data_IF_507199955174
#
_entry.id   IF_507199955174
#
_cell.length_a   1.000
_cell.length_b   1.000
_cell.length_c   1.000
_cell.angle_alpha   90.00
_cell.angle_beta   90.00
_cell.angle_gamma   90.00
#
_symmetry.space_group_name_H-M   'P 1'
#
loop_
_entity.id
_entity.type
_entity.pdbx_description
1 polymer ?
#
# COMPACT_ATOMS: atom_id res chain seq x y z
N UNK A 1 16.84 0.40 -10.74
CA UNK A 1 16.39 1.43 -11.60
C UNK A 1 15.45 2.53 -11.55
N UNK A 2 15.71 3.61 -10.56
CA UNK A 2 16.58 4.27 -10.06
C UNK A 2 15.50 4.83 -9.22
N UNK A 3 15.48 6.06 -7.79
CA UNK A 3 15.25 7.06 -7.14
C UNK A 3 15.11 6.77 -5.54
N UNK A 4 15.85 7.58 -4.86
CA UNK A 4 16.52 8.83 -4.91
C UNK A 4 17.63 8.75 -4.40
N UNK A 5 18.69 9.39 -5.18
CA UNK A 5 20.13 9.91 -4.30
C UNK A 5 19.28 11.06 -5.19
N UNK A 6 19.10 12.70 -4.19
CA UNK A 6 19.38 13.64 -5.07
C UNK A 6 20.60 14.11 -4.65
N UNK A 7 21.67 14.04 -5.90
CA UNK A 7 23.05 14.78 -6.01
C UNK A 7 22.94 15.74 -5.88
N UNK A 8 22.69 16.98 -5.01
CA UNK A 8 23.01 18.13 -5.22
C UNK A 8 24.53 18.56 -5.81
N UNK A 9 24.33 18.89 -6.73
CA UNK A 9 25.44 19.12 -8.18
C UNK A 9 26.28 20.60 -7.05
N UNK A 10 27.67 20.40 -6.87
CA UNK A 10 28.06 21.22 -6.40
C UNK A 10 27.93 22.60 -6.73
N UNK A 11 27.51 24.08 -6.37
CA UNK A 11 27.67 25.25 -7.49
C UNK A 11 28.99 25.57 -7.92
N UNK A 12 29.50 25.23 -9.00
CA UNK A 12 30.65 25.82 -9.70
C UNK A 12 30.36 27.41 -9.78
N UNK A 13 30.70 28.19 -9.12
CA UNK A 13 30.12 29.80 -9.71
C UNK A 13 31.02 30.34 -10.68
N UNK A 14 30.84 30.26 -12.16
CA UNK A 14 30.85 30.23 -13.62
C UNK A 14 29.96 29.56 -14.33
N UNK A 15 28.80 29.09 -14.20
CA UNK A 15 28.24 29.55 -15.13
C UNK A 15 26.53 29.90 -15.22
N UNK A 16 26.70 30.78 -15.72
CA UNK A 16 25.93 31.82 -15.83
C UNK A 16 24.73 31.67 -17.28
N UNK A 17 23.34 31.40 -17.10
CA UNK A 17 22.22 31.54 -18.43
C UNK A 17 22.19 30.71 -19.77
N UNK A 18 22.45 29.48 -19.11
CA UNK A 18 22.12 28.94 -20.59
C UNK A 18 21.07 27.57 -19.73
N UNK A 19 19.31 27.93 -20.55
CA UNK A 19 18.49 26.80 -20.38
C UNK A 19 17.81 25.77 -19.05
N UNK A 20 17.49 26.44 -18.57
CA UNK A 20 16.98 25.72 -17.31
C UNK A 20 15.55 24.99 -17.54
N UNK A 21 14.65 25.46 -18.52
CA UNK A 21 13.75 24.80 -18.88
C UNK A 21 14.36 23.73 -20.15
N UNK A 22 15.24 23.68 -20.46
CA UNK A 22 15.67 22.20 -21.75
C UNK A 22 16.27 21.40 -20.66
N UNK A 23 16.69 21.41 -19.59
CA UNK A 23 17.46 20.70 -18.54
C UNK A 23 16.58 19.69 -17.16
N UNK A 24 15.53 21.01 -17.06
CA UNK A 24 13.99 20.08 -16.95
C UNK A 24 13.53 19.28 -17.11
N UNK A 25 13.35 19.36 -18.75
CA UNK A 25 12.87 17.95 -19.82
C UNK A 25 13.85 17.09 -20.00
N UNK A 26 15.08 16.90 -19.36
CA UNK A 26 15.94 15.59 -19.80
C UNK A 26 16.72 14.93 -18.34
N UNK A 27 16.03 15.20 -17.36
CA UNK A 27 16.20 14.43 -16.33
C UNK A 27 14.66 14.34 -15.50
N UNK A 28 14.76 12.86 -14.96
CA UNK A 28 13.88 13.42 -13.74
C UNK A 28 13.71 14.13 -12.82
N UNK A 29 13.58 15.60 -12.88
CA UNK A 29 13.37 16.48 -11.95
C UNK A 29 12.35 16.64 -11.18
N UNK A 30 12.41 17.47 -10.11
CA UNK A 30 11.52 17.53 -9.33
C UNK A 30 9.48 17.87 -9.30
N UNK A 31 9.79 17.90 -10.90
CA UNK A 31 8.43 18.27 -11.74
C UNK A 31 7.90 17.27 -12.58
N UNK A 32 8.70 16.20 -12.75
CA UNK A 32 8.15 15.15 -13.41
C UNK A 32 7.38 14.09 -12.80
N UNK A 33 5.54 14.60 -13.07
CA UNK A 33 5.34 13.34 -12.68
C UNK A 33 4.79 12.44 -13.39
N UNK A 34 4.44 11.15 -13.08
CA UNK A 34 3.87 9.87 -13.46
C UNK A 34 2.13 10.21 -13.93
N UNK A 35 2.06 10.67 -15.09
CA UNK A 35 0.70 10.48 -14.92
C UNK A 35 0.02 9.60 -16.08
N UNK A 36 -0.91 9.18 -16.16
CA UNK A 36 -1.65 8.18 -16.99
C UNK A 36 -1.61 8.51 -18.36
N UNK A 37 -2.09 8.01 -19.45
CA UNK A 37 -1.63 8.24 -20.80
C UNK A 37 -3.06 7.09 -21.37
N UNK A 38 -3.55 7.99 -22.13
CA UNK A 38 -4.70 6.51 -22.53
C UNK A 38 -3.79 5.75 -23.80
N UNK A 39 -4.18 4.69 -23.21
CA UNK A 39 -3.45 2.89 -24.18
C UNK A 39 -2.74 2.90 -24.06
N UNK A 40 -2.00 2.86 -22.55
CA UNK A 40 -0.70 2.85 -21.76
C UNK A 40 -0.99 2.56 -20.93
N UNK A 41 -0.82 1.13 -20.17
CA UNK A 41 -1.06 0.57 -18.74
C UNK A 41 0.48 1.05 -18.09
N UNK A 42 0.84 1.49 -17.12
CA UNK A 42 2.02 0.94 -16.29
C UNK A 42 1.93 -0.06 -15.46
N UNK A 43 3.13 -0.86 -15.08
CA UNK A 43 3.07 -2.03 -14.15
C UNK A 43 3.99 -1.32 -13.25
N UNK A 44 3.29 -1.38 -11.88
CA UNK A 44 4.20 -1.38 -10.23
C UNK A 44 4.49 -2.22 -9.53
N UNK A 45 5.25 -2.36 -8.66
CA UNK A 45 5.42 -3.68 -7.95
C UNK A 45 3.91 -4.57 -7.23
N UNK A 46 2.62 -3.87 -6.93
CA UNK A 46 1.76 -4.00 -6.26
C UNK A 46 0.66 -4.03 -6.72
N UNK A 47 0.26 -2.68 -8.10
CA UNK A 47 -0.59 -2.42 -8.79
C UNK A 47 -0.66 -2.46 -10.23
N UNK A 48 -1.30 -2.11 -10.60
CA UNK A 48 -1.24 -1.67 -12.37
C UNK A 48 -2.05 0.08 -12.12
N UNK A 49 -1.53 0.79 -13.27
CA UNK A 49 -2.18 2.03 -13.50
C UNK A 49 -2.48 2.50 -14.79
N UNK A 50 -3.70 2.75 -14.85
CA UNK A 50 -4.04 3.11 -16.11
C UNK A 50 -5.09 4.27 -15.97
N UNK A 51 -5.02 5.05 -17.30
CA UNK A 51 -6.16 6.04 -17.56
C UNK A 51 -7.59 5.58 -17.51
N UNK A 52 -8.68 6.22 -16.61
CA UNK A 52 -9.64 6.10 -16.47
C UNK A 52 -10.40 5.48 -18.06
N UNK A 53 -9.91 6.61 -18.63
CA UNK A 53 -10.74 6.00 -20.00
C UNK A 53 -10.58 4.95 -20.79
N UNK A 54 -9.72 4.21 -20.73
CA UNK A 54 -9.21 2.40 -20.46
C UNK A 54 -9.29 1.51 -19.68
N UNK A 55 -10.25 1.97 -19.21
CA UNK A 55 -10.94 1.11 -17.83
C UNK A 55 -12.47 1.16 -17.92
N UNK A 56 -12.93 -0.29 -18.33
CA UNK A 56 -14.51 -0.43 -18.32
C UNK A 56 -14.99 -1.13 -17.03
N UNK A 57 -16.39 -0.91 -16.59
CA UNK A 57 -16.56 -1.62 -15.43
C UNK A 57 -16.64 -1.33 -14.33
N UNK A 58 -16.32 0.27 -14.27
CA UNK A 58 -15.81 0.87 -12.94
C UNK A 58 -16.79 1.57 -11.95
N UNK A 59 -17.05 1.66 -10.83
CA UNK A 59 -17.44 2.46 -10.14
C UNK A 59 -16.46 3.23 -9.23
N UNK A 60 -16.87 4.59 -9.22
CA UNK A 60 -15.82 5.61 -8.07
C UNK A 60 -16.80 5.69 -6.92
N UNK A 61 -16.71 6.23 -5.95
CA UNK A 61 -16.97 6.35 -4.73
C UNK A 61 -15.53 6.67 -3.25
N UNK A 62 -16.57 8.07 -2.44
CA UNK A 62 -15.60 8.68 -2.05
C UNK A 62 -15.45 7.74 -0.62
N UNK A 63 -16.23 6.79 -0.47
CA UNK A 63 -16.04 5.53 0.76
C UNK A 63 -16.41 4.26 0.75
N UNK A 64 -15.64 3.57 0.64
CA UNK A 64 -15.78 1.96 0.56
C UNK A 64 -16.85 1.77 1.28
N UNK A 65 -17.92 1.97 1.98
CA UNK A 65 -18.91 1.46 2.77
C UNK A 65 -19.98 0.93 1.46
N UNK A 66 -21.01 -0.03 1.47
CA UNK A 66 -21.88 -0.68 0.93
C UNK A 66 -22.92 0.26 1.12
N UNK A 67 -23.28 0.92 -0.09
CA UNK A 67 -24.22 1.47 0.02
C UNK A 67 -23.77 3.47 -0.27
N UNK A 68 -22.85 3.30 -0.26
CA UNK A 68 -21.58 4.85 -0.60
C UNK A 68 -22.33 5.31 -1.77
N UNK A 69 -22.53 6.41 -2.00
CA UNK A 69 -22.71 7.46 -3.07
C UNK A 69 -21.68 6.81 -4.43
N UNK A 70 -21.98 6.47 -5.34
CA UNK A 70 -21.22 5.79 -6.89
C UNK A 70 -21.59 6.03 -7.64
N UNK A 71 -20.64 6.26 -8.91
CA UNK A 71 -21.04 6.87 -10.00
C UNK A 71 -19.58 5.99 -10.86
N UNK A 72 -20.30 6.46 -12.38
CA UNK A 72 -19.35 5.43 -13.50
C UNK A 72 -18.19 6.44 -13.78
N UNK A 73 -18.03 7.38 -13.26
CA UNK A 73 -16.80 8.33 -13.70
C UNK A 73 -16.53 9.17 -12.74
N UNK A 74 -15.25 9.73 -12.40
CA UNK A 74 -14.76 9.71 -11.18
C UNK A 74 -15.11 11.72 -11.17
N UNK A 75 -15.14 12.12 -12.36
CA UNK A 75 -15.65 13.51 -12.33
C UNK A 75 -16.48 13.43 -11.99
N UNK A 76 -18.04 12.93 -12.05
CA UNK A 76 -19.06 12.85 -11.77
C UNK A 76 -19.23 13.10 -10.01
N UNK A 77 -18.26 11.96 -9.20
CA UNK A 77 -17.59 12.30 -7.97
C UNK A 77 -16.96 12.97 -7.73
N UNK A 78 -16.50 13.32 -8.11
CA UNK A 78 -15.72 14.93 -7.46
C UNK A 78 -15.96 16.23 -8.25
N UNK A 79 -17.55 16.47 -9.07
CA UNK A 79 -18.11 17.67 -9.01
C UNK A 79 -19.22 17.70 -7.61
N UNK A 80 -19.41 16.12 -7.06
CA UNK A 80 -20.52 16.20 -5.93
C UNK A 80 -19.62 16.05 -4.43
N UNK A 81 -18.22 16.25 -4.52
CA UNK A 81 -17.14 16.06 -3.49
C UNK A 81 -17.21 17.70 -2.61
N UNK A 82 -17.76 17.26 -1.27
CA UNK A 82 -16.97 18.10 -0.18
C UNK A 82 -15.70 18.75 -0.15
N UNK A 83 -15.42 20.19 0.02
CA UNK A 83 -14.28 21.27 -0.08
C UNK A 83 -13.60 20.72 1.04
N UNK A 84 -12.36 20.83 1.54
CA UNK A 84 -11.39 20.53 -0.19
C UNK A 84 -12.05 19.00 -0.62
N UNK A 85 -11.47 18.82 -2.39
CA UNK A 85 -11.85 17.71 -2.83
C UNK A 85 -10.93 16.44 -2.51
N UNK A 86 -11.37 15.10 -1.84
CA UNK A 86 -10.59 14.31 -1.43
C UNK A 86 -9.40 13.90 -3.11
N UNK A 87 -7.74 13.45 -2.19
CA UNK A 87 -7.32 13.35 -3.49
C UNK A 87 -7.45 11.57 -4.03
N UNK A 88 -8.18 11.11 -3.23
CA UNK A 88 -8.29 9.45 -4.13
C UNK A 88 -9.70 9.33 -3.84
N UNK A 89 -10.34 8.78 -5.00
CA UNK A 89 -11.31 7.77 -4.80
C UNK A 89 -11.39 6.28 -4.38
N UNK A 90 -12.18 5.89 -4.44
CA UNK A 90 -12.22 4.32 -4.07
C UNK A 90 -12.72 3.76 -5.36
N UNK A 91 -12.10 2.61 -5.99
CA UNK A 91 -13.06 1.97 -7.51
C UNK A 91 -13.22 0.29 -6.79
N UNK A 92 -14.44 0.31 -7.45
CA UNK A 92 -14.70 -0.73 -7.67
C UNK A 92 -15.69 -1.67 -8.83
N UNK A 93 -15.53 -2.85 -8.78
CA UNK A 93 -16.08 -3.65 -9.98
C UNK A 93 -17.85 -3.31 -10.09
N UNK A 94 -17.87 -2.81 -11.30
CA UNK A 94 -19.51 -2.35 -11.20
C UNK A 94 -20.21 -3.63 -11.36
N UNK A 95 -19.88 -5.38 -11.73
CA UNK A 95 -20.69 -5.95 -11.71
C UNK A 95 -20.66 -6.90 -10.08
N UNK A 96 -19.52 -7.11 -9.16
CA UNK A 96 -19.51 -7.79 -8.42
C UNK A 96 -19.68 -6.88 -6.97
N UNK A 97 -19.67 -5.47 -7.22
CA UNK A 97 -18.94 -4.74 -6.19
C UNK A 97 -17.50 -4.90 -5.51
N UNK A 98 -17.07 -5.51 -5.69
CA UNK A 98 -15.67 -6.02 -4.89
C UNK A 98 -14.69 -4.66 -5.39
N UNK A 99 -14.15 -4.07 -4.13
CA UNK A 99 -13.34 -3.14 -4.16
C UNK A 99 -12.04 -3.52 -5.08
N UNK A 100 -11.76 -2.93 -5.83
CA UNK A 100 -10.64 -3.53 -6.99
C UNK A 100 -9.12 -2.38 -6.74
N UNK A 101 -9.48 -1.44 -6.18
CA UNK A 101 -8.64 -0.59 -6.22
C UNK A 101 -8.54 1.31 -5.73
N UNK A 102 -8.01 2.39 -6.77
CA UNK A 102 -7.96 3.74 -6.31
C UNK A 102 -7.95 4.26 -7.70
N UNK A 103 -8.86 5.75 -7.51
CA UNK A 103 -8.62 6.71 -8.44
C UNK A 103 -7.74 7.97 -7.69
N UNK A 104 -6.39 7.99 -8.55
CA UNK A 104 -5.84 9.08 -7.72
C UNK A 104 -5.97 10.43 -8.94
N UNK A 105 -6.51 11.27 -7.86
CA UNK A 105 -7.13 12.82 -8.41
C UNK A 105 -5.43 13.52 -9.25
N UNK A 106 -4.76 13.40 -8.86
CA UNK A 106 -3.89 14.37 -9.09
C UNK A 106 -3.03 13.89 -10.22
N UNK A 107 -3.14 12.56 -10.60
CA UNK A 107 -2.28 11.79 -11.86
C UNK A 107 -3.30 11.58 -12.86
N UNK A 108 -5.11 11.93 -12.68
CA UNK A 108 -5.52 11.36 -13.18
C UNK A 108 -5.72 9.78 -13.32
N UNK A 109 -5.59 8.91 -12.80
CA UNK A 109 -4.79 7.08 -12.81
C UNK A 109 -6.40 6.65 -12.20
N UNK A 110 -6.31 5.14 -12.73
CA UNK A 110 -6.77 3.95 -11.66
C UNK A 110 -5.87 3.25 -11.47
N UNK A 111 -5.61 3.31 -10.33
CA UNK A 111 -4.62 1.97 -9.89
C UNK A 111 -5.20 1.08 -9.19
N UNK A 112 -5.13 -0.12 -10.25
CA UNK A 112 -5.79 -1.68 -9.56
C UNK A 112 -4.91 -2.31 -8.98
N UNK A 113 -5.30 -2.97 -7.79
CA UNK A 113 -4.12 -3.85 -6.53
C UNK A 113 -4.20 -5.09 -7.69
N UNK A 114 -3.18 -5.85 -7.50
CA UNK A 114 -2.85 -6.82 -8.57
C UNK A 114 -3.51 -8.41 -7.50
N UNK A 115 -3.67 -8.31 -6.33
CA UNK A 115 -4.26 -8.91 -5.67
C UNK A 115 -5.71 -9.11 -5.62
N UNK A 116 -6.78 -8.15 -6.28
CA UNK A 116 -8.01 -7.86 -6.57
C UNK A 116 -8.06 -8.01 -8.14
N UNK A 117 -7.46 -7.82 -9.09
CA UNK A 117 -8.00 -8.23 -10.35
C UNK A 117 -7.26 -9.51 -10.77
N UNK A 118 -7.93 -9.91 -11.65
CA UNK A 118 -7.51 -11.16 -12.92
C UNK A 118 -6.76 -10.76 -13.71
N UNK A 119 -5.85 -11.33 -14.06
CA UNK A 119 -5.44 -11.19 -15.65
C UNK A 119 -5.78 -12.20 -16.49
N UNK A 120 -6.12 -12.00 -17.65
CA UNK A 120 -6.51 -12.43 -18.88
C UNK A 120 -4.77 -13.33 -19.47
N UNK A 121 -4.19 -14.17 -18.86
CA UNK A 121 -3.22 -14.33 -19.73
C UNK A 121 -2.30 -16.11 -20.51
N UNK A 122 -1.83 -15.83 -21.30
CA UNK A 122 -1.31 -17.09 -22.49
C UNK A 122 -1.26 -18.38 -20.75
N UNK A 123 -0.63 -17.78 -19.75
CA UNK A 123 -0.31 -19.32 -19.08
C UNK A 123 -1.47 -18.84 -17.54
N UNK A 124 -1.82 -19.28 -17.15
CA UNK A 124 -2.62 -18.89 -15.77
C UNK A 124 -1.72 -19.11 -15.10
N UNK A 125 -1.42 -18.61 -14.30
CA UNK A 125 -0.61 -18.89 -12.52
C UNK A 125 -1.50 -17.93 -11.36
N UNK A 126 -0.88 -18.67 -9.91
CA UNK A 126 -1.36 -18.52 -8.93
C UNK A 126 -1.27 -16.58 -8.64
N UNK A 127 -2.76 -15.79 -8.79
CA UNK A 127 -2.16 -14.71 -7.97
C UNK A 127 -1.93 -14.33 -7.04
N UNK A 128 -0.99 -13.48 -6.47
CA UNK A 128 -0.26 -13.06 -5.18
C UNK A 128 -1.96 -12.73 -4.24
N UNK A 129 -1.71 -12.93 -3.28
CA UNK A 129 -2.53 -12.30 -2.32
C UNK A 129 -2.10 -10.78 -1.66
N UNK A 130 -2.77 -10.38 -0.55
CA UNK A 130 -2.44 -9.13 -0.19
C UNK A 130 -1.35 -8.88 1.02
N UNK A 131 -0.92 -10.37 1.40
CA UNK A 131 0.27 -10.54 2.36
C UNK A 131 1.66 -10.86 1.67
N UNK A 132 1.27 -11.42 0.66
CA UNK A 132 2.64 -12.05 0.18
C UNK A 132 3.34 -10.38 -1.04
N UNK A 133 1.97 -9.52 -1.60
CA UNK A 133 2.52 -8.29 -1.96
C UNK A 133 2.58 -7.14 -1.35
N UNK A 134 2.23 -6.66 0.48
CA UNK A 134 3.04 -6.70 1.60
C UNK A 134 4.73 -7.34 1.73
N UNK A 135 4.91 -8.53 1.71
CA UNK A 135 5.61 -9.13 2.01
C UNK A 135 7.09 -8.10 0.38
N UNK A 136 6.59 -8.20 -0.53
CA UNK A 136 7.18 -7.73 -1.50
C UNK A 136 7.25 -6.30 -1.45
N UNK A 137 6.43 -5.21 -1.17
CA UNK A 137 6.49 -3.93 -0.87
C UNK A 137 7.54 -3.96 0.21
N UNK A 138 7.91 -4.87 1.41
CA UNK A 138 8.47 -4.25 2.42
C UNK A 138 10.17 -4.80 2.03
N UNK A 139 10.21 -5.53 1.05
CA UNK A 139 11.50 -6.13 0.65
C UNK A 139 12.42 -4.91 -0.37
N UNK A 140 11.33 -4.33 -1.38
CA UNK A 140 11.71 -3.69 -2.22
C UNK A 140 11.80 -2.23 -1.60
N UNK A 141 11.16 -1.88 -0.51
CA UNK A 141 10.93 -0.60 0.62
C UNK A 141 12.44 -0.80 1.18
N UNK A 142 13.19 -1.83 1.74
CA UNK A 142 14.01 -2.30 2.57
C UNK A 142 15.62 -1.87 1.27
N UNK A 143 15.23 -2.72 0.02
CA UNK A 143 16.06 -2.34 -1.08
C UNK A 143 16.28 -1.28 -1.59
N UNK A 144 15.35 -0.35 -1.61
CA UNK A 144 15.30 1.14 -1.77
C UNK A 144 16.04 2.08 -1.02
N UNK A 145 15.53 2.52 0.26
CA UNK A 145 15.93 3.14 1.83
C UNK A 145 17.40 2.76 2.64
N UNK A 146 17.24 1.52 2.27
CA UNK A 146 18.51 0.71 3.64
C UNK A 146 17.58 0.40 4.65
N UNK A 147 15.91 1.08 4.88
CA UNK A 147 15.37 1.01 6.11
C UNK A 147 14.77 -0.66 6.12
N UNK A 148 15.12 -0.83 7.43
CA UNK A 148 14.10 -2.56 7.86
C UNK A 148 12.95 -2.06 8.89
N UNK A 149 12.70 -1.26 9.23
CA UNK A 149 11.16 -0.44 10.13
C UNK A 149 10.41 0.37 9.01
N UNK A 150 8.95 -0.50 8.83
CA UNK A 150 8.16 0.17 8.25
C UNK A 150 6.85 0.44 9.24
N UNK A 151 6.02 1.35 9.07
CA UNK A 151 4.71 1.39 9.47
C UNK A 151 3.61 1.75 8.30
N UNK A 152 2.89 0.67 8.99
CA UNK A 152 1.68 0.25 7.36
C UNK A 152 0.27 0.87 7.83
N UNK A 153 -0.44 1.79 7.33
CA UNK A 153 -1.05 2.94 7.51
C UNK A 153 -2.09 2.87 6.34
N UNK A 154 -3.60 3.20 6.77
CA UNK A 154 -4.45 3.07 5.82
C UNK A 154 -4.76 4.01 4.91
N UNK A 155 -4.46 3.35 3.66
CA UNK A 155 -4.39 4.27 2.13
C UNK A 155 -5.25 5.58 1.94
N UNK A 156 -6.66 5.06 2.86
CA UNK A 156 -7.30 6.28 3.55
C UNK A 156 -7.53 6.67 4.46
N UNK A 157 -7.63 7.94 5.11
CA UNK A 157 -7.61 8.45 6.42
C UNK A 157 -9.00 8.69 6.51
N UNK A 158 -10.18 8.23 7.15
CA UNK A 158 -11.69 8.64 7.33
C UNK A 158 -10.88 10.31 7.98
N UNK A 159 -12.17 11.00 6.84
CA UNK A 159 -11.81 12.42 7.36
C UNK A 159 -12.30 12.82 8.95
N UNK A 160 -11.54 13.68 9.30
CA UNK A 160 -11.96 13.93 10.54
C UNK A 160 -13.52 14.59 11.32
N UNK A 161 -13.90 14.74 10.02
CA UNK A 161 -15.64 14.52 9.90
C UNK A 161 -16.93 13.53 10.80
N UNK A 162 -15.90 12.53 10.26
CA UNK A 162 -16.92 10.96 10.64
C UNK A 162 -16.76 10.46 11.86
N UNK A 163 -15.71 11.04 12.32
CA UNK A 163 -15.57 10.79 13.92
C UNK A 163 -16.58 11.76 14.84
N UNK A 164 -16.45 13.17 14.43
CA UNK A 164 -16.74 14.07 15.40
C UNK A 164 -18.54 13.59 15.32
N UNK A 165 -19.38 12.93 13.94
CA UNK A 165 -20.86 12.47 14.21
C UNK A 165 -20.49 11.27 15.44
N UNK A 166 -19.60 10.62 16.13
CA UNK A 166 -20.16 9.91 17.07
C UNK A 166 -19.71 10.01 18.45
N UNK A 167 -19.79 11.83 18.64
CA UNK A 167 -18.81 12.29 20.28
C UNK A 167 -20.62 13.10 20.95
N UNK A 168 -21.46 12.68 20.49
CA UNK A 168 -22.97 13.68 21.04
C UNK A 168 -23.28 12.32 21.92
N UNK A 169 -23.67 11.35 22.14
CA UNK A 169 -23.73 10.24 22.67
C UNK A 169 -23.29 9.55 23.72
N UNK A 170 -22.76 9.70 25.02
CA UNK A 170 -21.73 9.59 25.84
C UNK A 170 -22.13 7.93 26.75
N UNK A 171 -22.30 7.34 25.84
CA UNK A 171 -22.75 5.71 26.00
C UNK A 171 -22.51 4.32 25.20
N UNK A 172 -21.84 5.09 23.77
CA UNK A 172 -21.55 4.03 22.66
C UNK A 172 -20.07 3.45 22.77
N UNK A 173 -19.63 2.37 23.44
CA UNK A 173 -18.40 1.86 22.90
C UNK A 173 -17.25 1.80 21.85
N UNK A 174 -16.78 3.13 21.51
CA UNK A 174 -16.02 3.82 20.35
C UNK A 174 -15.18 1.97 19.74
N UNK A 175 -16.02 1.42 18.96
CA UNK A 175 -15.29 0.39 18.44
C UNK A 175 -13.70 0.99 17.97
N UNK A 176 -13.18 0.60 18.73
CA UNK A 176 -11.65 0.44 18.00
C UNK A 176 -11.73 0.25 16.86
N UNK A 177 -10.52 1.33 16.21
CA UNK A 177 -10.05 1.49 14.56
C UNK A 177 -9.40 0.66 15.08
N UNK A 178 -9.05 0.29 13.71
CA UNK A 178 -8.14 -1.04 13.42
C UNK A 178 -6.88 -0.45 13.37
N UNK A 179 -6.04 -1.37 13.96
CA UNK A 179 -4.53 -0.57 14.54
C UNK A 179 -3.74 -1.07 13.23
N UNK A 180 -2.71 0.52 13.26
CA UNK A 180 -1.53 0.68 12.04
C UNK A 180 -1.10 -0.62 12.43
N UNK A 181 -0.03 -0.74 11.35
CA UNK A 181 1.45 -1.44 11.99
C UNK A 181 2.37 -1.21 11.73
N UNK A 182 3.59 -1.84 12.82
CA UNK A 182 4.85 -1.31 12.69
C UNK A 182 5.33 -2.45 12.96
N UNK A 183 6.44 -2.59 11.58
CA UNK A 183 6.84 -3.96 11.12
C UNK A 183 8.56 -3.12 11.14
N UNK A 184 9.05 -4.69 11.18
CA UNK A 184 10.85 -4.09 11.25
C UNK A 184 11.34 -5.88 11.02
N UNK A 185 11.63 -5.55 9.84
CA UNK A 185 12.52 -6.99 9.11
C UNK A 185 13.56 -7.39 9.93
N UNK A 186 13.45 -8.61 10.21
CA UNK A 186 15.23 -9.26 10.80
C UNK A 186 15.50 -10.55 9.97
N UNK A 187 14.92 -10.75 8.82
CA UNK A 187 15.06 -11.42 8.09
C UNK A 187 14.81 -11.32 6.47
N UNK A 188 15.01 -11.00 5.69
CA UNK A 188 14.42 -10.96 4.66
C UNK A 188 14.21 -12.01 4.09
N UNK A 189 14.77 -12.82 3.84
CA UNK A 189 15.41 -13.98 3.20
C UNK A 189 15.56 -15.24 3.72
N UNK A 190 14.26 -16.13 4.25
CA UNK A 190 14.27 -17.38 4.84
C UNK A 190 13.33 -18.09 4.26
N UNK A 191 13.54 -19.59 4.00
CA UNK A 191 12.79 -20.44 3.38
C UNK A 191 12.54 -21.25 4.81
N UNK A 192 11.09 -22.03 4.55
CA UNK A 192 10.63 -23.05 6.03
C UNK A 192 9.85 -24.17 5.67
N UNK A 193 9.65 -24.56 6.05
CA UNK A 193 8.87 -26.21 5.99
C UNK A 193 7.89 -26.18 7.83
N UNK A 194 6.74 -26.45 7.45
CA UNK A 194 5.89 -26.82 8.45
C UNK A 194 5.40 -28.12 8.70
N UNK A 195 5.04 -29.00 9.31
CA UNK A 195 4.63 -30.25 9.45
C UNK A 195 3.09 -29.93 9.30
N UNK A 196 2.38 -28.70 9.89
CA UNK A 196 1.22 -28.34 9.63
C UNK A 196 0.84 -28.09 8.20
N UNK A 197 1.38 -28.29 7.32
CA UNK A 197 1.50 -28.23 5.94
C UNK A 197 1.82 -29.48 4.88
N UNK A 198 1.38 -30.38 5.46
CA UNK A 198 2.04 -31.95 5.23
C UNK A 198 1.69 -31.51 3.16
N UNK A 199 3.48 -32.34 2.89
CA UNK A 199 3.54 -32.75 1.24
C UNK A 199 3.63 -31.15 0.80
N UNK A 200 3.45 -30.19 1.47
CA UNK A 200 3.51 -28.50 0.52
C UNK A 200 5.14 -28.52 0.57
N UNK A 201 5.84 -27.85 -0.45
CA UNK A 201 6.71 -27.31 -0.81
C UNK A 201 7.22 -26.68 0.10
N UNK A 202 8.69 -26.38 0.54
CA UNK A 202 9.54 -25.32 1.48
C UNK A 202 9.07 -24.10 0.84
N UNK A 203 8.54 -23.18 1.29
CA UNK A 203 7.70 -21.82 1.33
C UNK A 203 8.85 -20.83 1.65
N UNK A 204 9.12 -19.72 0.70
CA UNK A 204 10.00 -18.45 0.97
C UNK A 204 9.07 -17.47 1.27
N UNK A 205 9.89 -17.18 2.27
CA UNK A 205 9.12 -15.76 3.35
C UNK A 205 9.94 -14.55 4.05
N UNK A 206 10.01 -13.94 4.86
CA UNK A 206 10.24 -13.06 5.24
C UNK A 206 9.63 -12.98 7.19
N UNK A 207 11.38 -13.04 7.19
CA UNK A 207 11.04 -13.05 9.43
C UNK A 207 11.09 -11.67 9.64
N UNK A 208 10.31 -11.31 10.45
CA UNK A 208 10.16 -9.78 11.20
C UNK A 208 9.64 -9.95 12.44
N UNK A 209 9.48 -8.55 12.63
CA UNK A 209 9.20 -8.00 14.15
C UNK A 209 7.77 -7.39 14.15
N UNK A 210 7.16 -7.50 14.54
CA UNK A 210 5.23 -6.55 14.41
C UNK A 210 4.61 -6.12 16.20
N UNK A 211 4.41 -5.12 15.75
CA UNK A 211 3.18 -4.55 17.06
C UNK A 211 2.64 -3.58 15.82
N UNK A 212 0.92 -4.37 16.59
CA UNK A 212 -0.16 -3.62 16.11
C UNK A 212 -0.11 -2.45 17.17
N UNK A 213 -0.26 -1.14 16.37
CA UNK A 213 -0.52 0.26 17.48
C UNK A 213 -1.48 1.23 16.48
N UNK A 214 -1.73 2.17 17.74
CA UNK A 214 -2.88 3.07 17.48
C UNK A 214 -2.52 3.59 16.28
N UNK A 215 -3.68 3.98 15.63
CA UNK A 215 -3.54 5.37 14.44
C UNK A 215 -2.50 6.58 14.84
N UNK A 216 -2.98 6.69 16.01
CA UNK A 216 -2.15 8.48 16.74
C UNK A 216 0.10 7.97 16.83
N UNK A 217 -0.08 6.70 16.71
CA UNK A 217 1.27 6.40 17.22
C UNK A 217 1.93 6.26 15.96
N UNK A 218 1.52 5.58 15.05
CA UNK A 218 1.41 5.70 13.58
C UNK A 218 1.57 6.53 13.10
N UNK A 219 0.55 7.96 13.24
CA UNK A 219 1.32 9.22 12.40
C UNK A 219 2.15 9.90 13.21
N UNK A 220 2.42 9.76 14.61
CA UNK A 220 3.56 10.49 15.14
C UNK A 220 5.11 10.01 14.62
N UNK A 221 5.04 8.65 14.43
CA UNK A 221 5.99 8.23 13.80
C UNK A 221 6.42 8.45 12.37
N UNK A 222 5.62 8.96 11.67
CA UNK A 222 5.71 9.59 10.41
C UNK A 222 6.22 10.97 10.41
N UNK A 223 5.87 11.76 11.29
CA UNK A 223 5.87 12.95 11.27
C UNK A 223 7.16 13.25 11.60
N UNK A 224 7.79 12.34 12.29
CA UNK A 224 9.12 12.26 13.43
C UNK A 224 10.03 12.80 11.73
N UNK A 225 11.12 14.15 12.55
CA UNK A 225 11.93 14.96 11.63
C UNK A 225 13.69 13.72 11.43
N UNK A 226 13.53 12.56 12.50
CA UNK A 226 13.90 11.86 12.76
C UNK A 226 13.38 10.50 12.83
N UNK A 227 12.57 10.44 11.70
CA UNK A 227 11.70 8.92 11.66
C UNK A 227 13.04 7.66 11.30
N UNK A 228 13.05 7.16 11.83
CA UNK A 228 13.78 5.65 11.09
C UNK A 228 12.48 4.66 10.00
N UNK A 229 11.48 4.92 10.34
CA UNK A 229 10.73 3.89 9.51
C UNK A 229 9.77 4.45 8.01
N UNK A 230 9.48 3.55 7.28
CA UNK A 230 9.05 3.69 5.75
C UNK A 230 7.26 4.12 6.03
N UNK A 231 6.88 4.67 5.29
CA UNK A 231 5.30 4.20 5.16
C UNK A 231 5.28 3.43 4.36
N UNK A 232 4.34 2.54 4.50
CA UNK A 232 3.52 1.75 3.84
C UNK A 232 1.73 1.86 3.19
N UNK A 233 1.07 2.04 2.27
CA UNK A 233 -0.22 1.96 2.36
C UNK A 233 -0.61 0.93 2.31
N UNK A 234 -2.02 0.42 2.53
CA UNK A 234 -2.72 -0.80 2.05
C UNK A 234 -4.13 -0.29 2.42
N UNK A 235 -5.08 -1.03 2.06
CA UNK A 235 -6.39 -0.70 2.36
C UNK A 235 -6.94 -1.74 3.84
N UNK A 236 -7.65 -1.16 4.43
CA UNK A 236 -8.24 -1.67 6.03
C UNK A 236 -8.26 -2.83 5.98
N UNK A 237 -9.09 -3.15 5.17
CA UNK A 237 -9.14 -4.89 5.70
C UNK A 237 -7.98 -5.85 5.07
N UNK A 238 -7.10 -5.11 4.32
CA UNK A 238 -5.22 -6.05 4.05
C UNK A 238 -4.46 -5.44 4.83
N UNK A 239 -4.63 -4.50 6.10
CA UNK A 239 -3.84 -4.40 6.97
C UNK A 239 -4.51 -5.67 8.31
N UNK A 240 -5.97 -5.50 8.23
CA UNK A 240 -6.49 -6.70 9.17
C UNK A 240 -5.88 -7.98 8.76
N UNK A 241 -5.57 -8.53 7.81
CA UNK A 241 -5.58 -9.70 6.84
C UNK A 241 -4.14 -9.33 7.32
N UNK A 242 -3.16 -8.59 6.89
CA UNK A 242 -1.73 -9.29 7.24
C UNK A 242 -1.58 -8.87 9.24
N UNK A 243 -2.32 -8.50 9.72
CA UNK A 243 -1.93 -8.68 11.51
C UNK A 243 -2.49 -10.02 11.43
N UNK A 244 -3.61 -10.61 10.77
CA UNK A 244 -3.98 -12.11 11.32
C UNK A 244 -3.06 -13.04 10.49
N UNK A 245 -2.48 -12.84 9.77
CA UNK A 245 -1.94 -13.94 8.90
C UNK A 245 -0.26 -13.75 9.99
N UNK A 246 0.72 -12.60 10.06
CA UNK A 246 1.10 -12.43 10.97
C UNK A 246 1.35 -12.99 12.12
N UNK A 247 -0.27 -13.24 12.97
CA UNK A 247 -0.66 -13.97 14.14
C UNK A 247 -0.47 -15.33 14.07
N UNK A 248 -1.21 -15.80 12.59
CA UNK A 248 -0.94 -17.25 12.69
C UNK A 248 0.21 -17.98 12.12
N UNK A 249 1.07 -17.09 11.68
CA UNK A 249 2.22 -17.67 11.33
C UNK A 249 3.63 -17.83 12.96
N UNK A 250 3.06 -16.94 13.41
CA UNK A 250 4.01 -17.11 14.94
C UNK A 250 3.38 -18.65 15.67
N UNK A 251 2.27 -19.14 15.51
CA UNK A 251 1.72 -20.63 15.69
C UNK A 251 2.69 -21.61 14.95
N UNK A 252 3.84 -21.20 13.58
CA UNK A 252 4.36 -22.03 13.13
C UNK A 252 5.85 -22.15 13.78
N UNK A 253 6.28 -21.08 14.75
CA UNK A 253 7.35 -21.01 15.59
C UNK A 253 7.37 -21.43 16.83
N UNK A 254 8.32 -21.88 17.46
CA UNK A 254 8.62 -22.45 18.38
C UNK A 254 8.12 -21.45 20.11
N UNK A 255 7.54 -21.74 21.09
CA UNK A 255 6.80 -20.88 21.94
C UNK A 255 8.05 -19.88 21.77
N UNK A 256 9.29 -20.32 22.55
CA UNK A 256 10.40 -19.24 23.02
C UNK A 256 10.73 -18.43 21.39
N UNK A 257 10.48 -18.09 20.62
CA UNK A 257 10.81 -17.49 19.22
C UNK A 257 9.51 -16.47 19.26
N UNK A 258 8.32 -16.86 19.75
CA UNK A 258 7.25 -16.02 19.23
C UNK A 258 6.94 -15.03 19.84
N UNK A 259 7.89 -14.05 21.25
CA UNK A 259 8.10 -12.92 21.41
C UNK A 259 9.04 -12.52 21.56
N UNK A 260 9.74 -11.60 21.11
CA UNK A 260 10.88 -10.28 20.91
C UNK A 260 10.76 -9.23 22.33
N UNK A 261 11.14 -9.70 23.41
CA UNK A 261 10.59 -8.31 24.37
C UNK A 261 8.85 -7.55 24.15
N UNK A 262 8.76 -6.45 23.34
CA UNK A 262 7.22 -6.07 23.39
C UNK A 262 6.90 -6.67 21.92
N UNK A 263 8.12 -7.03 21.33
CA UNK A 263 7.89 -7.64 19.89
C UNK A 263 7.29 -8.77 19.83
N UNK A 264 6.32 -8.82 18.58
CA UNK A 264 5.50 -10.31 18.35
C UNK A 264 6.65 -10.43 17.12
N UNK A 265 6.48 -12.03 16.88
CA UNK A 265 7.38 -12.47 15.71
C UNK A 265 6.36 -13.41 14.78
N UNK A 266 6.97 -12.71 13.48
CA UNK A 266 5.67 -13.24 12.71
C UNK A 266 6.41 -13.78 10.95
N UNK A 267 5.71 -14.23 10.21
CA UNK A 267 6.26 -14.57 9.12
C UNK A 267 5.42 -14.01 7.88
N UNK A 268 5.57 -13.53 6.55
CA UNK A 268 5.07 -13.10 5.89
C UNK A 268 5.40 -13.76 4.56
N UNK A 269 4.77 -15.19 4.16
CA UNK A 269 5.40 -15.45 2.72
C UNK A 269 5.63 -14.86 1.44
N UNK A 270 6.61 -14.77 0.61
CA UNK A 270 7.11 -14.62 -0.90
C UNK A 270 6.18 -15.02 -1.80
N UNK A 271 5.71 -14.14 -2.65
CA UNK A 271 4.63 -14.85 -4.24
C UNK A 271 5.55 -15.59 -4.77
N UNK A 272 5.54 -16.43 -5.30
CA UNK A 272 6.74 -17.61 -5.97
C UNK A 272 5.58 -17.79 -7.15
N UNK A 273 6.10 -17.98 -8.89
CA UNK A 273 4.78 -18.28 -9.92
C UNK A 273 5.47 -19.78 -10.24
N UNK A 274 4.24 -20.15 -9.97
CA UNK A 274 3.75 -21.22 -10.22
C UNK A 274 3.49 -22.49 -9.07
N UNK A 275 3.24 -21.75 -7.88
CA UNK A 275 2.86 -22.35 -6.75
C UNK A 275 1.72 -23.18 -6.72
N UNK A 276 1.13 -24.24 -6.92
CA UNK A 276 0.07 -24.84 -6.65
C UNK A 276 -0.27 -25.00 -5.07
#
# INVERSE_FOLDING_TARGET
>A
MMDFWHCHKPTTDDERAADHEHLAKRGYGAGSSIAAQPGVGMVDLTSFLFRESDCAGLKFSQSPSPGAASDITSSAILARASDPPPRTLYVSCSGCAAHIGFFNVATSSVVLLKWRVSCRTTSPGAAPNSSECLAATLIATLSRSGSSKSVVVPAFQPSHQDAAAADDDDDAKSSPSPPALHLWILNANITYASSRCRGAAPRPAIKLLYREIPQAEADAMLESMTSDVQEVTLPLAEIAGAAEALRASGELLPPGERVFREWNVGLLDKWVAGGV
#
